data_IF_747016504580
#
_entry.id   IF_747016504580
#
_cell.length_a   1.000
_cell.length_b   1.000
_cell.length_c   1.000
_cell.angle_alpha   90.00
_cell.angle_beta   90.00
_cell.angle_gamma   90.00
#
_symmetry.space_group_name_H-M   'P 1'
#
loop_
_entity.id
_entity.type
_entity.pdbx_description
1 polymer ?
#
# COMPACT_ATOMS: atom_id res chain seq x y z
N UNK A 1 -19.75 42.05 30.41
CA UNK A 1 -20.70 41.15 30.10
C UNK A 1 -20.54 40.45 28.85
N UNK A 2 -20.13 39.62 28.78
CA UNK A 2 -19.69 38.91 27.16
C UNK A 2 -20.98 38.00 27.09
N UNK A 3 -21.78 38.07 26.22
CA UNK A 3 -23.16 37.98 26.26
C UNK A 3 -23.14 35.87 25.69
N UNK A 4 -24.05 35.26 26.59
CA UNK A 4 -23.89 33.76 26.67
C UNK A 4 -23.57 33.36 25.32
N UNK A 5 -24.41 33.77 24.27
CA UNK A 5 -24.19 33.51 23.16
C UNK A 5 -22.85 33.29 22.68
N UNK A 6 -21.82 34.76 22.98
CA UNK A 6 -20.81 35.16 22.50
C UNK A 6 -20.07 33.90 22.73
N UNK A 7 -19.66 33.42 24.07
CA UNK A 7 -19.13 32.33 24.66
C UNK A 7 -19.36 31.19 24.43
N UNK A 8 -20.35 30.73 24.11
CA UNK A 8 -20.98 29.18 22.91
C UNK A 8 -20.92 29.63 22.18
N UNK A 9 -20.22 30.12 21.33
CA UNK A 9 -19.92 30.49 19.85
C UNK A 9 -18.33 30.03 20.26
N UNK A 10 -17.48 30.82 21.06
CA UNK A 10 -16.27 30.39 21.38
C UNK A 10 -15.92 29.34 21.44
N UNK A 11 -16.34 28.67 21.99
CA UNK A 11 -16.31 27.09 23.08
C UNK A 11 -16.86 26.10 21.57
N UNK A 12 -17.97 26.87 21.19
CA UNK A 12 -17.89 25.48 19.60
C UNK A 12 -16.82 25.87 18.83
N UNK A 13 -16.14 26.94 18.41
CA UNK A 13 -15.16 26.77 17.57
C UNK A 13 -14.07 26.76 18.06
N UNK A 14 -13.79 26.50 19.18
CA UNK A 14 -12.32 26.40 20.14
C UNK A 14 -12.42 24.65 20.12
N UNK A 15 -13.44 23.68 20.34
CA UNK A 15 -13.83 22.57 20.20
C UNK A 15 -13.99 22.14 18.87
N UNK A 16 -13.86 22.76 17.70
CA UNK A 16 -13.86 22.31 16.30
C UNK A 16 -12.67 22.37 16.16
N UNK A 17 -11.75 23.10 16.24
CA UNK A 17 -10.24 23.31 16.13
C UNK A 17 -9.72 22.19 17.06
N UNK A 18 -9.91 21.42 17.51
CA UNK A 18 -9.34 20.68 18.46
C UNK A 18 -10.15 19.76 18.20
N UNK A 19 -10.90 19.32 17.16
CA UNK A 19 -11.38 17.67 16.86
C UNK A 19 -11.55 17.61 15.22
N UNK A 20 -11.51 18.87 14.34
CA UNK A 20 -11.52 18.64 12.76
C UNK A 20 -10.07 18.83 12.63
N UNK A 21 -9.85 16.84 12.63
CA UNK A 21 -8.30 16.49 12.53
C UNK A 21 -8.82 16.48 10.94
N UNK A 22 -7.77 17.07 9.84
CA UNK A 22 -7.41 16.71 8.54
C UNK A 22 -6.45 15.64 8.41
N UNK A 23 -7.09 14.88 7.45
CA UNK A 23 -5.91 13.96 6.88
C UNK A 23 -4.44 14.50 6.52
N UNK A 24 -3.60 13.92 7.31
CA UNK A 24 -2.28 14.64 7.14
C UNK A 24 -1.63 13.50 5.99
N UNK A 25 -0.06 13.88 5.54
CA UNK A 25 0.75 13.33 5.00
C UNK A 25 0.94 11.37 5.10
N UNK A 26 0.67 11.46 6.65
CA UNK A 26 0.64 10.14 7.06
C UNK A 26 0.09 9.02 7.15
N UNK A 27 -1.01 9.63 6.65
CA UNK A 27 -2.59 8.76 6.61
C UNK A 27 -2.53 8.69 5.20
N UNK A 28 -1.25 8.83 4.21
CA UNK A 28 -1.43 8.76 3.09
C UNK A 28 -0.68 7.57 2.68
N UNK A 29 -0.56 6.22 2.66
CA UNK A 29 0.34 5.56 1.78
C UNK A 29 0.14 5.06 0.48
N UNK A 30 1.25 4.94 0.20
CA UNK A 30 1.20 4.14 -2.11
C UNK A 30 2.18 3.04 -2.00
N UNK A 31 2.18 2.22 -2.69
CA UNK A 31 2.64 0.80 -3.30
C UNK A 31 2.41 1.37 -4.74
N UNK A 32 3.86 0.60 -5.26
CA UNK A 32 3.77 0.60 -6.88
C UNK A 32 4.19 -1.16 -6.97
N UNK A 33 3.67 -1.40 -8.06
CA UNK A 33 4.10 -2.83 -8.44
C UNK A 33 5.64 -2.93 -9.58
N UNK A 34 5.72 -1.58 -9.80
CA UNK A 34 6.25 -1.14 -10.70
C UNK A 34 6.45 -1.56 -12.34
N UNK A 35 5.25 -2.54 -12.70
CA UNK A 35 4.70 -2.21 -13.78
C UNK A 35 3.90 -1.76 -14.21
N UNK A 36 2.46 -2.04 -13.95
CA UNK A 36 1.53 -1.30 -14.39
C UNK A 36 0.38 -0.65 -13.66
N UNK A 37 1.07 -0.59 -11.54
CA UNK A 37 -0.16 -0.23 -10.93
C UNK A 37 0.61 0.16 -9.63
N UNK A 38 -0.30 1.36 -9.23
CA UNK A 38 0.05 2.43 -8.30
C UNK A 38 -1.25 2.21 -7.35
N UNK A 39 -1.02 1.65 -6.48
CA UNK A 39 -2.13 1.66 -5.19
C UNK A 39 -2.11 2.52 -3.82
N UNK A 40 -2.94 3.82 -3.55
CA UNK A 40 -2.77 4.19 -2.58
C UNK A 40 -3.96 3.84 -1.26
N UNK A 41 -4.07 3.66 -0.31
CA UNK A 41 -4.69 4.17 1.11
C UNK A 41 -4.58 5.36 1.79
N UNK A 42 -5.64 5.62 2.29
CA UNK A 42 -5.85 6.76 3.05
C UNK A 42 -6.29 6.10 4.37
N UNK A 43 -6.16 6.04 5.55
CA UNK A 43 -6.62 5.32 6.77
C UNK A 43 -6.15 6.13 8.00
N UNK A 44 -7.69 6.75 8.38
CA UNK A 44 -7.25 7.41 9.48
C UNK A 44 -8.84 7.15 10.40
N UNK A 45 -8.51 6.89 11.90
CA UNK A 45 -9.24 6.95 12.95
C UNK A 45 -10.62 7.38 13.14
N UNK A 46 -10.67 8.64 12.28
CA UNK A 46 -11.65 9.66 12.13
C UNK A 46 -12.20 9.84 10.94
N UNK A 47 -11.90 9.01 9.71
CA UNK A 47 -12.45 9.10 8.23
C UNK A 47 -14.01 8.17 8.22
N UNK A 48 -14.84 9.26 8.14
CA UNK A 48 -16.43 9.11 8.21
C UNK A 48 -16.69 8.24 6.81
N UNK A 49 -16.18 8.51 5.85
CA UNK A 49 -16.32 8.19 4.70
C UNK A 49 -15.13 8.28 3.70
N UNK A 50 -14.50 7.34 2.15
CA UNK A 50 -13.55 7.65 1.70
C UNK A 50 -14.79 8.79 0.53
N UNK A 51 -15.55 8.94 0.05
CA UNK A 51 -15.94 9.61 -0.63
C UNK A 51 -15.52 11.23 -0.93
N UNK A 52 -15.07 12.04 -1.65
CA UNK A 52 -14.61 13.40 -1.23
C UNK A 52 -13.01 13.55 -1.45
N UNK A 53 -12.54 12.52 -0.99
CA UNK A 53 -11.01 12.35 -0.96
C UNK A 53 -10.22 12.05 -2.34
N UNK A 54 -9.64 12.64 -2.88
CA UNK A 54 -8.85 12.48 -4.14
C UNK A 54 -7.25 12.90 -3.85
N UNK A 55 -6.19 11.69 -4.56
CA UNK A 55 -5.57 11.30 -4.62
C UNK A 55 -5.23 12.20 -6.09
N UNK A 56 -4.08 13.47 -6.12
CA UNK A 56 -3.93 14.12 -7.60
C UNK A 56 -2.45 13.92 -8.48
N UNK A 57 -2.05 13.12 -8.95
CA UNK A 57 -0.98 13.36 -9.78
C UNK A 57 -1.03 14.41 -11.02
N UNK A 58 -0.84 13.58 -12.14
CA UNK A 58 -0.99 13.56 -13.73
C UNK A 58 -2.02 13.35 -13.66
N UNK A 59 -2.87 11.91 -12.97
CA UNK A 59 -4.13 11.34 -13.21
C UNK A 59 -4.89 11.75 -11.56
N UNK A 60 -6.48 11.87 -11.70
CA UNK A 60 -6.99 11.71 -10.60
C UNK A 60 -7.61 10.51 -10.06
N UNK A 61 -7.59 10.06 -8.95
CA UNK A 61 -7.58 9.03 -8.52
C UNK A 61 -8.54 9.64 -7.13
N UNK A 62 -10.13 8.62 -7.17
CA UNK A 62 -10.93 8.76 -6.36
C UNK A 62 -10.97 7.60 -5.46
N UNK A 63 -10.79 7.84 -3.77
CA UNK A 63 -10.62 6.93 -3.22
C UNK A 63 -11.85 6.18 -2.63
N UNK A 64 -12.63 5.07 -2.79
CA UNK A 64 -13.06 4.01 -2.43
C UNK A 64 -12.74 3.37 -1.25
N UNK A 65 -13.86 2.53 -0.53
CA UNK A 65 -14.01 2.17 0.12
C UNK A 65 -13.09 0.39 0.00
N UNK A 66 -12.31 -0.07 1.09
CA UNK A 66 -11.34 -1.26 0.28
C UNK A 66 -12.48 -2.21 1.06
N UNK A 67 -12.55 -3.16 0.08
CA UNK A 67 -13.19 -4.72 -0.13
C UNK A 67 -12.89 -5.66 1.41
N UNK A 68 -11.84 -5.18 1.88
CA UNK A 68 -11.18 -6.06 2.68
C UNK A 68 -10.82 -5.63 4.16
N UNK A 69 -10.81 -4.24 4.40
CA UNK A 69 -10.48 -3.20 5.25
C UNK A 69 -11.44 -1.80 5.39
N UNK A 70 -11.33 -1.32 6.64
CA UNK A 70 -11.77 0.00 6.99
C UNK A 70 -11.77 1.05 6.19
N UNK A 71 -10.39 0.91 5.58
CA UNK A 71 -9.43 1.90 4.80
C UNK A 71 -9.88 2.37 3.14
N UNK A 72 -9.45 3.73 2.90
CA UNK A 72 -10.22 3.99 1.50
C UNK A 72 -8.80 3.22 1.06
N UNK A 73 -9.34 3.08 -0.71
CA UNK A 73 -8.21 2.87 -1.74
C UNK A 73 -8.56 3.26 -2.98
N UNK A 74 -7.24 3.62 -3.47
CA UNK A 74 -7.97 4.01 -4.75
C UNK A 74 -6.54 3.44 -5.73
N UNK A 75 -6.76 2.86 -6.99
CA UNK A 75 -5.62 2.23 -8.12
C UNK A 75 -5.62 2.95 -8.92
N UNK A 76 -4.45 3.27 -9.36
CA UNK A 76 -3.61 4.22 -10.71
C UNK A 76 -3.36 3.45 -11.80
N UNK A 77 -3.58 3.16 -12.61
CA UNK A 77 -2.86 2.33 -13.98
C UNK A 77 -2.03 3.62 -14.10
N UNK A 78 -0.54 3.03 -14.16
CA UNK A 78 0.76 3.82 -14.78
C UNK A 78 1.11 2.85 -15.92
N UNK A 79 1.61 3.59 -17.02
CA UNK A 79 1.88 3.20 -18.17
C UNK A 79 3.28 2.31 -18.45
N UNK A 80 4.25 2.44 -17.60
CA UNK A 80 5.55 2.26 -16.77
C UNK A 80 5.96 3.48 -15.82
N UNK A 81 6.87 2.39 -14.98
CA UNK A 81 7.60 3.30 -14.15
C UNK A 81 9.27 3.50 -14.56
N UNK A 82 9.58 4.36 -13.44
CA UNK A 82 11.17 4.69 -13.44
C UNK A 82 11.74 4.68 -12.61
N UNK A 83 12.82 3.77 -12.30
CA UNK A 83 13.31 3.39 -10.72
C UNK A 83 13.47 4.93 -10.24
N UNK A 84 14.40 5.82 -10.69
CA UNK A 84 14.87 7.22 -9.80
C UNK A 84 13.73 8.52 -10.08
N UNK A 85 12.80 8.15 -10.61
CA UNK A 85 11.73 8.94 -10.53
C UNK A 85 11.25 9.46 -9.68
N UNK A 86 11.40 11.01 -9.24
CA UNK A 86 10.46 11.61 -8.41
C UNK A 86 9.47 12.58 -8.98
N UNK A 87 8.51 12.43 -8.18
CA UNK A 87 7.01 12.89 -8.64
C UNK A 87 6.44 13.50 -7.66
N UNK A 88 5.47 15.01 -7.74
CA UNK A 88 4.73 15.31 -6.54
C UNK A 88 3.58 15.11 -6.51
N UNK A 89 2.43 14.43 -5.41
CA UNK A 89 1.45 14.46 -5.52
C UNK A 89 0.95 15.11 -4.32
N UNK A 90 -0.52 15.17 -4.80
CA UNK A 90 -1.49 16.27 -3.58
C UNK A 90 -3.06 15.52 -3.34
N UNK A 91 -3.21 15.43 -1.89
CA UNK A 91 -4.43 14.98 -1.39
C UNK A 91 -5.23 15.86 -1.53
N UNK A 92 -6.64 15.36 -1.72
CA UNK A 92 -7.21 16.67 -1.83
C UNK A 92 -8.76 16.22 -1.16
N UNK A 93 -9.62 17.00 -0.48
CA UNK A 93 -10.95 16.71 0.02
C UNK A 93 -11.48 17.55 -0.94
N UNK A 94 -12.33 17.42 -1.94
CA UNK A 94 -13.19 18.22 -2.79
C UNK A 94 -12.23 18.96 -3.72
N UNK A 95 -12.07 20.14 -3.41
CA UNK A 95 -10.89 21.12 -4.06
C UNK A 95 -10.21 21.67 -2.87
N UNK A 96 -10.45 21.08 -1.99
CA UNK A 96 -8.96 21.81 -0.62
C UNK A 96 -8.06 21.07 -0.73
N UNK A 97 -7.00 21.70 -1.11
CA UNK A 97 -5.40 21.11 -0.73
C UNK A 97 -5.24 20.62 0.88
N UNK A 98 -5.27 19.39 0.75
CA UNK A 98 -5.04 18.65 2.40
C UNK A 98 -3.11 18.56 2.87
N UNK A 99 -2.22 17.94 1.85
CA UNK A 99 -1.37 17.76 1.75
C UNK A 99 -0.76 17.33 0.00
N UNK A 100 0.34 17.67 0.34
CA UNK A 100 1.24 17.63 -0.52
C UNK A 100 2.57 16.61 -0.41
N UNK A 101 2.87 15.59 -1.21
CA UNK A 101 3.59 14.80 -0.73
C UNK A 101 4.76 14.43 -2.23
N UNK A 102 5.74 14.47 -1.61
CA UNK A 102 6.81 13.75 -3.21
C UNK A 102 7.18 12.27 -2.81
N UNK A 103 6.87 11.24 -4.00
CA UNK A 103 7.47 10.05 -3.73
C UNK A 103 8.71 10.19 -4.83
N UNK A 104 9.47 8.83 -4.19
CA UNK A 104 10.49 8.08 -5.62
C UNK A 104 10.06 7.19 -5.73
N UNK A 105 9.88 6.81 -7.16
CA UNK A 105 9.43 5.47 -7.36
C UNK A 105 9.84 4.17 -6.53
N UNK A 106 11.15 4.26 -6.32
CA UNK A 106 12.19 2.96 -5.67
C UNK A 106 11.62 2.56 -4.50
N UNK A 107 11.33 4.03 -3.30
CA UNK A 107 10.69 4.00 -1.80
C UNK A 107 9.32 3.13 -1.87
N UNK A 108 8.73 2.78 -2.60
CA UNK A 108 7.74 2.46 -2.12
C UNK A 108 6.89 0.50 -3.50
N UNK A 109 8.11 0.30 -4.09
CA UNK A 109 7.96 -0.51 -4.71
C UNK A 109 7.35 -1.73 -3.56
N UNK A 110 6.11 -2.33 -4.16
CA UNK A 110 5.97 -3.50 -3.03
C UNK A 110 5.81 -4.95 -4.43
N UNK A 111 6.41 -5.73 -4.80
CA UNK A 111 6.42 -6.33 -5.74
C UNK A 111 5.00 -7.48 -5.31
N UNK A 112 5.03 -8.15 -6.77
CA UNK A 112 3.87 -8.93 -7.28
C UNK A 112 4.16 -9.71 -6.10
N UNK A 113 2.99 -10.83 -5.50
CA UNK A 113 2.91 -11.68 -4.86
C UNK A 113 3.27 -13.02 -6.28
N UNK A 114 4.31 -13.42 -5.89
CA UNK A 114 4.29 -14.79 -6.43
C UNK A 114 3.59 -15.75 -6.71
N UNK A 115 3.06 -16.31 -7.50
CA UNK A 115 1.94 -17.81 -7.62
C UNK A 115 3.17 -19.26 -7.28
N UNK A 116 3.10 -19.43 -6.63
CA UNK A 116 3.73 -21.02 -5.91
C UNK A 116 3.05 -22.31 -6.79
N UNK A 117 4.33 -23.16 -6.98
CA UNK A 117 3.48 -24.47 -7.40
C UNK A 117 4.44 -25.79 -6.95
N UNK A 118 4.31 -26.45 -6.16
CA UNK A 118 4.97 -27.80 -5.69
C UNK A 118 4.60 -29.27 -5.94
N UNK A 119 5.62 -29.80 -5.99
CA UNK A 119 5.43 -30.83 -7.34
C UNK A 119 6.79 -32.00 -6.25
N UNK A 120 5.77 -33.22 -5.78
CA UNK A 120 6.73 -34.58 -5.18
C UNK A 120 7.34 -34.94 -6.46
N UNK A 121 8.85 -35.14 -5.95
CA UNK A 121 9.58 -35.76 -7.29
C UNK A 121 9.78 -37.63 -6.94
N UNK A 122 10.19 -38.41 -8.09
CA UNK A 122 9.74 -40.24 -7.64
C UNK A 122 10.97 -40.22 -6.87
N UNK A 123 11.93 -39.58 -6.22
CA UNK A 123 12.71 -39.80 -4.98
C UNK A 123 12.64 -38.95 -3.94
N UNK A 124 11.05 -38.96 -3.65
CA UNK A 124 10.09 -38.62 -2.48
C UNK A 124 10.48 -37.05 -2.21
N UNK A 125 11.50 -36.07 -2.84
CA UNK A 125 11.65 -35.10 -2.63
C UNK A 125 10.24 -34.31 -3.11
N UNK A 126 10.64 -32.58 -2.97
CA UNK A 126 9.77 -31.82 -3.14
C UNK A 126 10.67 -30.23 -4.35
N UNK A 127 10.13 -30.58 -5.51
CA UNK A 127 10.41 -29.09 -6.28
C UNK A 127 9.66 -28.28 -6.05
N UNK A 128 10.01 -27.43 -5.91
CA UNK A 128 9.59 -25.94 -5.94
C UNK A 128 9.75 -25.05 -6.29
N UNK A 129 8.46 -24.33 -6.83
CA UNK A 129 8.63 -23.30 -8.68
C UNK A 129 7.64 -22.54 -7.86
N UNK A 130 8.16 -20.79 -9.11
CA UNK A 130 7.09 -20.18 -8.42
C UNK A 130 7.26 -18.59 -10.16
N UNK A 131 6.53 -18.27 -10.36
CA UNK A 131 6.18 -17.43 -10.74
C UNK A 131 6.21 -16.41 -10.12
N UNK A 132 6.82 -15.33 -10.45
CA UNK A 132 7.08 -13.74 -9.87
C UNK A 132 5.96 -12.86 -10.58
N UNK A 133 4.98 -12.98 -11.60
CA UNK A 133 4.11 -12.32 -12.27
C UNK A 133 4.32 -10.99 -13.20
N UNK A 134 6.08 -11.16 -13.25
CA UNK A 134 6.46 -10.03 -13.85
C UNK A 134 6.66 -10.27 -15.09
N UNK A 135 6.00 -9.84 -16.61
CA UNK A 135 6.30 -9.87 -17.52
C UNK A 135 7.46 -9.45 -18.32
N UNK A 136 7.99 -8.43 -17.86
CA UNK A 136 9.42 -8.07 -18.25
C UNK A 136 10.31 -8.45 -16.91
N UNK A 137 11.66 -8.27 -16.93
CA UNK A 137 12.38 -8.62 -15.94
C UNK A 137 13.65 -7.44 -15.80
N UNK A 138 12.31 -6.67 -14.94
CA UNK A 138 12.32 -5.43 -14.04
C UNK A 138 13.11 -4.71 -13.16
N UNK A 139 13.10 -6.09 -12.61
CA UNK A 139 14.11 -6.24 -10.89
C UNK A 139 14.37 -7.39 -10.38
N UNK A 140 15.90 -7.16 -11.48
CA UNK A 140 17.27 -7.90 -11.05
C UNK A 140 17.13 -8.68 -9.67
N UNK A 141 16.68 -8.15 -9.36
CA UNK A 141 17.02 -7.70 -7.70
C UNK A 141 15.89 -8.36 -6.99
N UNK A 142 14.94 -9.25 -7.39
CA UNK A 142 13.89 -9.90 -6.55
C UNK A 142 14.69 -11.30 -6.31
N UNK A 143 14.45 -11.08 -4.78
CA UNK A 143 14.49 -11.95 -3.80
C UNK A 143 13.72 -12.74 -3.06
N UNK A 144 13.44 -14.12 -3.18
CA UNK A 144 12.21 -14.85 -2.92
C UNK A 144 12.60 -15.70 -1.62
N UNK A 145 11.69 -15.37 -0.11
CA UNK A 145 11.83 -15.81 1.02
C UNK A 145 11.32 -16.90 1.25
N UNK A 146 11.34 -18.03 0.60
CA UNK A 146 10.39 -19.31 1.24
C UNK A 146 10.75 -19.56 2.57
N UNK A 147 9.40 -20.00 3.33
CA UNK A 147 8.99 -20.10 4.47
C UNK A 147 8.38 -21.29 4.24
N UNK A 148 8.32 -22.93 5.03
CA UNK A 148 7.66 -24.24 5.10
C UNK A 148 7.55 -25.09 6.58
N UNK A 149 7.38 -25.15 6.67
CA UNK A 149 6.74 -25.76 7.79
C UNK A 149 5.97 -27.42 8.20
N UNK A 150 5.74 -28.16 8.68
CA UNK A 150 4.72 -29.31 9.26
C UNK A 150 3.40 -28.49 9.34
N UNK A 151 2.45 -28.67 8.89
CA UNK A 151 1.09 -28.04 9.24
C UNK A 151 0.97 -28.87 10.70
N UNK A 152 0.62 -27.69 11.62
CA UNK A 152 0.30 -27.97 13.04
C UNK A 152 1.49 -28.51 14.11
N UNK A 153 2.99 -28.20 13.33
CA UNK A 153 4.33 -27.79 14.59
C UNK A 153 4.11 -26.62 14.64
N UNK A 154 5.26 -26.22 15.46
CA UNK A 154 5.55 -25.13 16.89
C UNK A 154 6.81 -24.74 15.58
N UNK A 155 7.26 -25.30 14.71
CA UNK A 155 8.59 -24.88 14.10
C UNK A 155 8.77 -24.36 12.83
N UNK A 156 8.98 -23.41 12.12
CA UNK A 156 8.88 -23.14 10.73
C UNK A 156 10.98 -23.07 10.26
N UNK A 157 10.68 -23.22 9.20
CA UNK A 157 11.83 -23.32 8.48
C UNK A 157 11.75 -21.98 7.07
N UNK A 158 13.42 -21.43 7.38
CA UNK A 158 13.10 -20.37 6.10
C UNK A 158 14.49 -20.13 5.18
N UNK A 159 14.27 -19.83 3.88
CA UNK A 159 15.16 -19.96 3.28
C UNK A 159 15.46 -18.63 2.17
N UNK A 160 15.94 -18.03 2.28
CA UNK A 160 16.52 -16.95 0.93
C UNK A 160 17.13 -17.59 0.38
N UNK A 161 16.39 -17.39 -1.43
CA UNK A 161 16.71 -17.66 -2.53
C UNK A 161 16.89 -16.66 -3.91
N UNK A 162 17.89 -17.21 -4.86
CA UNK A 162 17.30 -16.29 -6.20
C UNK A 162 16.83 -17.91 -7.13
N UNK A 163 17.11 -19.02 -6.57
CA UNK A 163 16.75 -20.23 -6.87
C UNK A 163 16.87 -21.55 -5.72
N UNK A 164 15.80 -22.16 -6.04
CA UNK A 164 15.74 -23.37 -5.18
C UNK A 164 15.66 -25.10 -5.27
N UNK A 165 16.59 -25.82 -4.89
CA UNK A 165 16.68 -27.03 -5.33
C UNK A 165 16.01 -27.41 -3.25
N UNK A 166 15.40 -28.14 -2.97
CA UNK A 166 15.18 -28.61 -1.92
C UNK A 166 15.41 -29.97 -1.95
N UNK A 167 16.39 -30.43 -1.11
CA UNK A 167 16.98 -31.44 -0.57
C UNK A 167 16.52 -31.77 0.92
N UNK A 168 15.55 -32.75 0.79
CA UNK A 168 14.83 -33.32 1.79
C UNK A 168 15.84 -34.34 2.42
N UNK A 169 16.01 -34.42 3.73
CA UNK A 169 16.48 -35.87 4.31
C UNK A 169 15.50 -36.89 4.80
#
# INVERSE_FOLDING_TARGET
MFSTVLLSQIILTLFCQAFCFEPTEEDLKCFNDYETEMKCSLSTDRLKSCCGYKFQKMYACIFERSNHSDNCECKIKVQDFLLNENFTSTLLEGTNVLSSKTFKTEDFIKPKTPVLSVQKTENGNFNVTWDDQYEKRVLEDLRINLTYGIKGGHENLSRTKHYLDIIGK
#
